data_IF_578365208458
#
_entry.id   IF_578365208458
#
_cell.length_a   1.000
_cell.length_b   1.000
_cell.length_c   1.000
_cell.angle_alpha   90.00
_cell.angle_beta   90.00
_cell.angle_gamma   90.00
#
_symmetry.space_group_name_H-M   'P 1'
#
loop_
_entity.id
_entity.type
_entity.pdbx_description
1 polymer ?
#
# COMPACT_ATOMS: atom_id res chain seq x y z
N UNK A 1 25.79 40.89 8.44
CA UNK A 1 26.71 39.43 9.60
C UNK A 1 26.01 38.66 9.12
N UNK A 2 26.84 37.62 8.32
CA UNK A 2 26.43 36.06 7.42
C UNK A 2 26.00 35.44 8.46
N UNK A 3 24.68 34.62 8.67
CA UNK A 3 24.25 33.97 9.75
C UNK A 3 24.97 32.57 8.88
N UNK A 4 25.77 32.18 9.84
CA UNK A 4 26.23 30.25 9.87
C UNK A 4 25.32 29.30 9.22
N UNK A 5 24.18 29.20 9.69
CA UNK A 5 23.11 28.87 9.33
C UNK A 5 22.66 28.80 7.64
N UNK A 6 22.73 29.91 7.40
CA UNK A 6 22.20 30.09 5.62
C UNK A 6 23.98 29.51 5.15
N UNK A 7 25.30 29.51 5.90
CA UNK A 7 26.06 28.64 4.98
C UNK A 7 25.74 27.42 4.70
N UNK A 8 25.86 26.37 6.11
CA UNK A 8 25.03 24.96 5.90
C UNK A 8 24.32 24.71 4.70
N UNK A 9 22.99 25.37 4.72
CA UNK A 9 21.76 25.11 3.89
C UNK A 9 22.47 25.24 2.37
N UNK A 10 23.25 26.50 2.00
CA UNK A 10 23.82 26.74 0.52
C UNK A 10 25.04 25.16 0.30
N UNK A 11 25.79 24.67 1.47
CA UNK A 11 26.81 24.04 1.31
C UNK A 11 25.57 22.43 0.85
N UNK A 12 25.17 22.22 2.00
CA UNK A 12 23.56 20.78 1.62
C UNK A 12 23.11 21.12 0.32
N UNK A 13 22.85 22.13 -0.31
CA UNK A 13 22.25 22.55 -2.27
C UNK A 13 23.20 22.16 -2.93
N UNK A 14 24.22 22.72 -2.95
CA UNK A 14 25.74 22.38 -3.37
C UNK A 14 25.81 21.01 -4.07
N UNK A 15 25.77 20.49 -2.24
CA UNK A 15 26.04 19.02 -2.88
C UNK A 15 24.86 18.07 -3.36
N UNK A 16 23.50 18.91 -2.91
CA UNK A 16 22.29 18.35 -3.36
C UNK A 16 22.29 17.67 -4.94
N UNK A 17 22.52 19.42 -5.74
CA UNK A 17 22.61 19.69 -6.95
C UNK A 17 24.23 18.54 -7.96
N UNK A 18 24.75 18.11 -7.03
CA UNK A 18 25.96 17.25 -7.44
C UNK A 18 25.67 15.99 -7.12
N UNK A 19 24.45 15.10 -6.32
CA UNK A 19 23.63 13.98 -6.58
C UNK A 19 22.99 13.96 -7.22
N UNK A 20 22.16 14.86 -7.90
CA UNK A 20 21.05 15.32 -9.02
C UNK A 20 21.87 14.90 -10.60
N UNK A 21 23.30 15.09 -10.39
CA UNK A 21 24.28 15.09 -11.79
C UNK A 21 24.66 13.54 -11.71
N UNK A 22 24.78 12.82 -11.12
CA UNK A 22 25.06 11.65 -10.94
C UNK A 22 23.83 10.96 -11.67
N UNK A 23 24.81 10.42 -12.82
CA UNK A 23 24.40 9.98 -14.30
C UNK A 23 24.68 8.44 -13.89
N UNK A 24 23.89 7.11 -13.60
CA UNK A 24 24.31 5.35 -13.82
C UNK A 24 25.10 5.05 -15.00
N UNK A 25 26.25 4.51 -14.79
CA UNK A 25 26.51 3.55 -15.78
C UNK A 25 25.64 3.00 -16.72
N UNK A 26 25.37 3.68 -18.50
CA UNK A 26 24.22 2.56 -18.89
C UNK A 26 24.28 1.24 -18.82
N UNK A 27 24.93 0.27 -17.86
CA UNK A 27 24.71 -1.24 -18.21
C UNK A 27 24.49 -1.66 -17.01
N UNK A 28 23.96 -0.55 -15.91
CA UNK A 28 22.89 -1.62 -15.10
C UNK A 28 21.38 -0.96 -16.17
N UNK A 29 20.67 -1.92 -16.24
CA UNK A 29 19.07 -1.65 -16.18
C UNK A 29 18.80 -1.63 -14.77
N UNK A 30 18.54 -0.08 -14.35
CA UNK A 30 17.53 -0.36 -13.35
C UNK A 30 15.64 -0.81 -14.09
N UNK A 31 15.30 -1.83 -12.95
CA UNK A 31 13.51 -1.67 -13.24
C UNK A 31 13.53 -0.26 -13.45
N UNK A 32 11.95 -0.23 -13.89
CA UNK A 32 11.26 1.72 -13.96
C UNK A 32 11.03 1.88 -12.97
N UNK A 33 10.78 1.16 -11.79
CA UNK A 33 10.51 1.61 -10.41
C UNK A 33 12.08 1.74 -9.19
N UNK A 34 13.00 1.19 -10.40
CA UNK A 34 14.58 1.59 -9.41
C UNK A 34 14.47 2.81 -8.94
N UNK A 35 15.20 3.96 -8.22
CA UNK A 35 15.62 5.61 -8.63
C UNK A 35 16.82 5.06 -7.96
N UNK A 36 18.00 5.73 -8.61
CA UNK A 36 19.06 5.96 -7.90
C UNK A 36 19.10 6.30 -6.96
N UNK A 37 20.03 5.83 -5.72
CA UNK A 37 20.12 6.09 -5.05
C UNK A 37 20.48 7.85 -4.62
N UNK A 38 21.88 7.91 -5.28
CA UNK A 38 21.63 9.44 -5.39
C UNK A 38 20.96 10.48 -5.39
N UNK A 39 20.06 10.16 -6.17
CA UNK A 39 18.58 10.33 -6.63
C UNK A 39 17.29 10.78 -5.40
N UNK A 40 17.50 9.55 -4.77
CA UNK A 40 16.37 9.53 -3.72
C UNK A 40 17.61 10.33 -2.17
N UNK A 41 18.73 10.23 -2.20
CA UNK A 41 19.48 11.05 -1.29
C UNK A 41 18.96 12.44 -1.23
N UNK A 42 19.11 13.05 -2.42
CA UNK A 42 19.13 14.35 -2.83
C UNK A 42 17.53 14.96 -2.94
N UNK A 43 16.34 13.96 -3.01
CA UNK A 43 15.56 14.10 -3.04
C UNK A 43 14.57 14.72 -1.42
N UNK A 44 15.77 13.29 -0.01
CA UNK A 44 15.38 13.03 0.86
C UNK A 44 16.16 14.71 1.29
N UNK A 45 17.41 15.32 1.18
CA UNK A 45 18.46 16.19 1.28
C UNK A 45 16.61 17.66 1.10
N UNK A 46 16.70 18.02 0.07
CA UNK A 46 15.74 18.70 -0.17
C UNK A 46 14.48 19.12 0.53
N UNK A 47 13.48 17.60 0.85
CA UNK A 47 12.35 17.94 1.87
C UNK A 47 13.13 18.31 3.39
N UNK A 48 14.34 17.92 3.79
CA UNK A 48 14.68 18.32 4.85
C UNK A 48 14.91 19.99 5.24
N UNK A 49 15.54 20.17 4.10
CA UNK A 49 15.51 21.66 4.01
C UNK A 49 14.18 22.62 3.76
N UNK A 50 13.11 21.98 3.16
CA UNK A 50 12.08 22.70 2.87
C UNK A 50 11.49 22.77 4.39
N UNK A 51 11.21 22.00 5.06
CA UNK A 51 10.66 21.58 6.11
C UNK A 51 10.90 21.79 7.28
N UNK A 52 12.35 21.94 7.70
CA UNK A 52 13.37 21.83 8.62
C UNK A 52 12.83 23.14 9.82
N UNK A 53 12.34 23.89 9.49
CA UNK A 53 11.22 25.11 10.72
C UNK A 53 9.38 24.36 10.85
N UNK A 54 9.16 23.20 10.29
CA UNK A 54 8.00 22.60 10.73
C UNK A 54 7.88 21.99 11.46
N UNK A 55 7.03 21.75 12.66
CA UNK A 55 6.35 20.77 13.73
C UNK A 55 6.14 19.84 13.03
N UNK A 56 5.48 19.67 11.82
CA UNK A 56 4.91 18.65 11.21
C UNK A 56 5.78 17.71 10.53
N UNK A 57 7.39 18.16 10.78
CA UNK A 57 8.24 17.09 9.79
C UNK A 57 9.13 16.50 11.20
N UNK A 58 9.44 15.22 10.82
CA UNK A 58 10.34 14.65 11.83
C UNK A 58 10.79 13.65 11.07
N UNK A 59 12.23 13.29 11.56
CA UNK A 59 13.40 12.51 11.21
C UNK A 59 13.57 11.61 11.85
N UNK A 60 13.26 9.83 11.50
CA UNK A 60 13.41 9.26 12.44
C UNK A 60 14.23 8.21 12.44
N UNK A 61 15.15 7.65 13.10
CA UNK A 61 16.73 7.07 12.84
C UNK A 61 15.96 5.52 13.68
N UNK A 62 16.49 4.38 12.69
CA UNK A 62 16.42 3.32 13.72
C UNK A 62 17.28 2.04 12.90
N UNK A 63 17.42 0.94 12.85
CA UNK A 63 18.46 -0.23 12.63
C UNK A 63 17.38 -1.10 11.94
N UNK A 64 17.32 -1.63 10.76
CA UNK A 64 16.45 -2.71 10.18
C UNK A 64 16.97 -3.21 9.50
N UNK A 65 17.46 -4.49 9.95
CA UNK A 65 18.06 -5.64 9.55
C UNK A 65 19.51 -5.54 9.79
N UNK A 66 20.10 -4.45 11.11
CA UNK A 66 21.26 -3.94 11.90
C UNK A 66 21.84 -2.91 10.51
N UNK A 67 21.18 -2.64 9.63
CA UNK A 67 21.46 -1.59 9.08
C UNK A 67 20.82 -0.39 9.47
N UNK A 68 21.42 1.11 9.74
CA UNK A 68 21.32 1.87 10.12
C UNK A 68 20.70 2.82 9.32
N UNK A 69 18.86 3.29 9.20
CA UNK A 69 17.92 3.89 8.11
C UNK A 69 17.80 5.39 9.29
N UNK A 70 17.96 6.19 7.97
CA UNK A 70 16.97 7.60 8.29
C UNK A 70 15.73 7.67 7.19
N UNK A 71 14.45 8.19 7.99
CA UNK A 71 13.55 8.12 7.34
C UNK A 71 12.81 9.76 7.70
N UNK A 72 12.55 9.86 6.55
CA UNK A 72 11.85 11.60 6.82
C UNK A 72 10.09 11.72 7.31
N UNK A 73 9.54 11.80 7.90
CA UNK A 73 8.16 12.09 7.63
C UNK A 73 7.43 13.33 8.16
N UNK A 74 6.75 13.19 6.78
CA UNK A 74 5.68 14.78 6.81
C UNK A 74 4.33 14.35 7.55
N UNK A 75 3.91 15.01 8.76
CA UNK A 75 2.81 14.65 9.80
C UNK A 75 1.38 15.05 8.97
N UNK A 76 1.75 16.43 8.33
CA UNK A 76 0.42 17.20 7.41
C UNK A 76 0.84 17.61 6.46
N UNK A 77 0.13 16.21 5.48
CA UNK A 77 -0.17 16.57 4.09
C UNK A 77 -0.49 17.63 3.58
N UNK A 78 -1.41 18.48 4.24
CA UNK A 78 -1.73 19.38 3.94
C UNK A 78 -0.85 20.68 3.30
N UNK A 79 0.46 20.40 4.05
CA UNK A 79 1.61 21.47 3.35
C UNK A 79 2.21 21.10 1.98
N UNK A 80 1.86 19.77 1.89
CA UNK A 80 2.35 19.76 0.16
C UNK A 80 0.82 19.96 -0.59
N UNK A 81 -0.21 19.27 -0.49
CA UNK A 81 -1.38 19.63 -0.98
C UNK A 81 -1.85 21.03 -1.04
N UNK A 82 -1.84 21.74 -0.10
CA UNK A 82 -2.31 23.36 -0.39
C UNK A 82 -1.77 24.18 -1.47
N UNK A 83 -0.70 23.79 -1.63
CA UNK A 83 0.18 24.89 -2.48
C UNK A 83 -0.54 24.04 -4.18
N UNK A 84 -0.62 23.04 -4.32
CA UNK A 84 -0.96 22.61 -5.32
C UNK A 84 -2.69 23.17 -5.65
N UNK A 85 -2.83 22.79 -4.83
CA UNK A 85 -4.91 23.33 -5.07
C UNK A 85 -4.98 24.81 -5.22
N UNK A 86 -4.02 25.93 -4.59
CA UNK A 86 -4.04 27.25 -4.65
C UNK A 86 -3.30 27.06 -6.02
N UNK A 87 -2.39 26.27 -6.62
CA UNK A 87 -2.34 26.83 -8.20
C UNK A 87 -2.90 26.61 -9.39
N UNK A 88 -3.73 25.63 -9.01
CA UNK A 88 -4.75 24.92 -10.17
C UNK A 88 -5.99 26.19 -10.61
N UNK A 89 -6.41 26.07 -11.35
CA UNK A 89 -7.73 26.97 -11.64
C UNK A 89 -9.05 25.88 -11.37
N UNK A 90 -8.84 24.75 -11.25
CA UNK A 90 -9.89 23.83 -10.12
C UNK A 90 -9.64 22.62 -10.28
N UNK A 91 -10.06 21.41 -9.42
CA UNK A 91 -9.08 20.31 -9.30
C UNK A 91 -10.58 19.49 -8.89
N UNK A 92 -10.20 18.06 -9.40
CA UNK A 92 -11.60 16.78 -8.91
C UNK A 92 -11.10 15.83 -8.38
N UNK A 93 -11.35 16.03 -7.18
CA UNK A 93 -10.74 14.38 -6.19
C UNK A 93 -11.96 13.76 -6.27
N UNK A 94 -11.83 12.68 -6.34
CA UNK A 94 -12.44 11.22 -6.40
C UNK A 94 -12.11 9.52 -6.12
N UNK A 95 -12.87 9.03 -5.37
CA UNK A 95 -12.42 7.76 -5.13
C UNK A 95 -13.84 7.15 -4.70
N UNK A 96 -13.65 5.52 -4.32
CA UNK A 96 -14.61 5.22 -4.03
C UNK A 96 -15.04 5.24 -2.10
N UNK A 97 -13.82 5.55 -1.68
CA UNK A 97 -13.28 5.84 -0.46
C UNK A 97 -13.50 7.21 0.03
N UNK A 98 -13.46 8.23 -0.56
CA UNK A 98 -13.31 9.51 -0.10
C UNK A 98 -14.02 9.81 0.80
N UNK A 99 -14.15 9.52 1.98
CA UNK A 99 -15.39 9.74 2.59
C UNK A 99 -15.13 9.70 3.94
N UNK A 100 -16.06 11.06 5.01
CA UNK A 100 -16.38 11.80 3.91
C UNK A 100 -15.63 13.16 4.31
N UNK A 101 -16.24 13.82 2.09
CA UNK A 101 -15.33 14.79 1.86
C UNK A 101 -14.32 15.64 2.38
N UNK A 102 -15.34 16.12 3.80
CA UNK A 102 -14.81 17.12 4.51
C UNK A 102 -13.49 17.06 5.47
N UNK A 103 -13.53 15.57 6.19
CA UNK A 103 -12.37 15.17 6.72
C UNK A 103 -10.94 15.09 5.10
N UNK A 104 -11.17 14.45 4.29
CA UNK A 104 -9.84 14.77 3.17
C UNK A 104 -9.80 16.26 3.12
N UNK A 105 -10.74 17.15 2.83
CA UNK A 105 -10.93 18.55 2.81
C UNK A 105 -9.51 19.13 3.64
N UNK A 106 -9.97 18.48 4.72
CA UNK A 106 -9.22 19.03 5.91
C UNK A 106 -7.57 18.93 6.07
N UNK A 107 -7.40 17.29 6.07
CA UNK A 107 -6.23 16.52 5.77
C UNK A 107 -5.31 16.85 4.27
N UNK A 108 -5.85 17.47 3.39
CA UNK A 108 -4.82 17.95 2.52
C UNK A 108 -5.40 19.45 1.94
N UNK A 109 -4.97 20.51 3.49
CA UNK A 109 -5.77 22.01 3.47
C UNK A 109 -6.23 22.54 2.37
N UNK A 110 -7.53 21.67 1.99
CA UNK A 110 -8.52 22.58 1.03
C UNK A 110 -9.29 23.37 2.02
N UNK A 111 -9.62 24.65 2.11
CA UNK A 111 -10.33 25.57 3.09
C UNK A 111 -11.62 25.01 2.94
N UNK A 112 -12.93 24.95 3.75
CA UNK A 112 -14.01 24.78 4.22
C UNK A 112 -14.73 25.16 3.15
N UNK A 113 -14.65 26.53 2.73
CA UNK A 113 -15.42 26.97 1.73
C UNK A 113 -14.80 27.50 0.05
N UNK A 114 -13.86 26.62 0.33
CA UNK A 114 -12.73 26.22 -1.32
C UNK A 114 -13.59 25.10 -2.21
N UNK A 115 -14.73 24.16 -2.16
CA UNK A 115 -14.70 23.08 -2.32
C UNK A 115 -16.58 22.31 -2.50
N UNK A 116 -16.84 21.79 -3.48
CA UNK A 116 -18.11 21.12 -3.38
C UNK A 116 -18.11 19.25 -3.02
N UNK A 117 -18.46 18.78 -2.00
CA UNK A 117 -18.78 17.76 -1.69
C UNK A 117 -19.69 16.55 -2.42
N UNK A 118 -19.59 15.68 -3.06
CA UNK A 118 -20.83 15.05 -3.67
C UNK A 118 -20.74 13.54 -3.45
N UNK A 119 -21.52 12.88 -2.84
CA UNK A 119 -21.66 11.67 -2.59
C UNK A 119 -22.52 11.01 -3.62
N UNK A 120 -22.10 9.85 -4.29
CA UNK A 120 -23.12 8.84 -5.16
C UNK A 120 -23.09 7.41 -4.60
N UNK A 121 -24.56 7.13 -4.18
CA UNK A 121 -25.26 5.26 -3.70
C UNK A 121 -24.22 4.55 -4.63
N UNK A 122 -23.86 3.05 -3.75
CA UNK A 122 -22.80 2.44 -4.30
C UNK A 122 -23.49 2.22 -5.79
N UNK A 123 -23.49 1.51 -6.92
CA UNK A 123 -24.12 1.15 -8.07
C UNK A 123 -24.30 -0.21 -7.71
N UNK A 124 -23.47 -0.91 -6.73
CA UNK A 124 -23.44 -2.33 -6.43
C UNK A 124 -24.84 -2.57 -5.16
N UNK A 125 -25.81 -3.33 -5.12
CA UNK A 125 -26.56 -3.85 -4.62
C UNK A 125 -26.02 -4.46 -3.42
N UNK A 126 -26.60 -3.71 -2.33
CA UNK A 126 -26.12 -4.24 -0.90
C UNK A 126 -26.51 -6.04 -0.31
N UNK A 127 -27.65 -6.01 -1.51
CA UNK A 127 -28.05 -7.91 -1.15
C UNK A 127 -26.89 -8.69 -1.99
N UNK A 128 -26.17 -8.12 -2.51
CA UNK A 128 -25.17 -9.00 -3.37
C UNK A 128 -23.62 -9.37 -3.06
N UNK A 129 -23.89 -8.35 -1.56
CA UNK A 129 -22.62 -8.70 -0.86
C UNK A 129 -22.89 -9.40 0.99
N UNK A 130 -22.66 -10.62 0.87
CA UNK A 130 -22.69 -11.41 2.31
C UNK A 130 -21.46 -11.03 2.71
N UNK A 131 -21.16 -10.56 3.79
CA UNK A 131 -20.53 -10.10 5.22
C UNK A 131 -20.62 -10.77 6.31
N UNK A 132 -19.62 -11.85 6.45
CA UNK A 132 -19.63 -12.30 7.77
C UNK A 132 -18.34 -11.80 8.80
N UNK A 133 -18.57 -12.16 9.65
CA UNK A 133 -17.42 -11.07 10.86
C UNK A 133 -17.35 -12.32 12.05
N UNK A 134 -16.18 -13.12 11.78
CA UNK A 134 -15.74 -13.89 13.08
C UNK A 134 -15.47 -12.78 14.53
N UNK A 135 -16.22 -13.52 15.07
CA UNK A 135 -15.88 -12.65 16.59
C UNK A 135 -14.91 -13.23 17.69
N UNK A 136 -14.88 -14.48 17.55
CA UNK A 136 -14.03 -15.34 18.17
C UNK A 136 -12.43 -15.32 17.65
N UNK A 137 -11.89 -14.43 17.23
CA UNK A 137 -10.50 -14.41 16.69
C UNK A 137 -10.26 -12.81 16.47
N UNK A 138 -9.27 -12.99 16.44
CA UNK A 138 -8.11 -11.33 16.36
C UNK A 138 -6.99 -11.46 15.72
N UNK A 139 -6.67 -10.21 14.67
CA UNK A 139 -5.46 -9.92 14.28
C UNK A 139 -4.77 -8.92 15.23
N UNK A 140 -5.13 -8.72 16.35
CA UNK A 140 -4.13 -7.48 17.31
C UNK A 140 -2.74 -8.34 17.40
N UNK A 141 -1.51 -7.47 17.40
CA UNK A 141 -0.64 -8.06 17.40
C UNK A 141 -0.33 -9.14 18.90
N UNK A 142 -0.88 -8.08 20.14
CA UNK A 142 -0.56 -8.95 21.12
C UNK A 142 -1.25 -10.08 21.46
N UNK A 143 -2.65 -10.25 20.98
CA UNK A 143 -3.38 -11.42 21.24
C UNK A 143 -3.75 -11.99 20.14
N UNK A 144 -2.77 -12.19 18.87
CA UNK A 144 -3.19 -12.69 17.57
C UNK A 144 -2.86 -14.75 17.37
N UNK A 145 -1.80 -14.34 18.33
CA UNK A 145 -1.06 -15.88 18.82
C UNK A 145 -2.22 -17.03 19.09
N UNK A 146 -3.04 -16.20 19.77
CA UNK A 146 -3.44 -17.63 20.41
C UNK A 146 -4.86 -17.73 19.29
N UNK A 147 -4.98 -16.77 18.75
CA UNK A 147 -6.29 -16.94 17.42
C UNK A 147 -5.75 -17.67 16.58
N UNK A 148 -4.57 -18.00 15.93
CA UNK A 148 -3.97 -18.34 14.44
C UNK A 148 -4.42 -20.34 13.99
N UNK A 149 -4.89 -21.17 15.26
CA UNK A 149 -5.39 -22.08 15.03
C UNK A 149 -7.11 -21.69 14.68
N UNK A 150 -8.37 -21.11 15.27
CA UNK A 150 -9.39 -21.17 14.87
C UNK A 150 -9.52 -20.35 13.59
N UNK A 151 -8.64 -19.21 13.13
CA UNK A 151 -8.70 -18.21 11.99
C UNK A 151 -7.79 -19.49 10.65
N UNK A 152 -7.33 -20.08 10.82
CA UNK A 152 -6.95 -21.35 9.93
C UNK A 152 -8.46 -22.38 9.87
N UNK A 153 -9.05 -22.73 11.26
CA UNK A 153 -10.40 -23.28 10.51
C UNK A 153 -11.50 -22.70 9.96
N UNK A 154 -11.49 -21.09 10.72
CA UNK A 154 -12.70 -20.55 9.72
C UNK A 154 -12.13 -20.03 8.34
N UNK A 155 -10.74 -20.39 7.75
CA UNK A 155 -10.16 -20.22 6.51
C UNK A 155 -10.29 -21.72 5.52
N UNK A 156 -10.45 -22.59 6.64
CA UNK A 156 -10.89 -24.01 5.56
C UNK A 156 -12.07 -24.47 5.95
N UNK A 157 -13.04 -23.53 6.51
CA UNK A 157 -13.95 -23.70 6.27
C UNK A 157 -14.69 -23.23 5.21
N UNK A 158 -14.38 -21.88 4.86
CA UNK A 158 -14.70 -20.92 3.56
C UNK A 158 -14.32 -21.86 2.79
N UNK A 159 -13.20 -22.02 2.63
CA UNK A 159 -12.51 -22.89 1.54
C UNK A 159 -13.13 -24.19 1.46
N UNK A 160 -13.75 -24.97 2.12
CA UNK A 160 -14.57 -26.09 1.88
C UNK A 160 -15.58 -25.98 1.07
N UNK A 161 -16.29 -24.65 1.81
CA UNK A 161 -17.66 -24.38 1.61
C UNK A 161 -18.35 -23.36 0.43
N UNK A 162 -16.90 -23.03 -0.20
CA UNK A 162 -17.03 -22.08 -1.40
C UNK A 162 -16.74 -22.82 -2.65
N UNK A 163 -17.42 -22.52 -4.22
CA UNK A 163 -17.50 -23.70 -4.68
C UNK A 163 -16.46 -23.41 -5.75
N UNK A 164 -15.89 -22.08 -6.02
CA UNK A 164 -15.29 -21.37 -6.72
C UNK A 164 -14.07 -21.09 -6.10
N UNK A 165 -13.22 -19.39 -7.03
CA UNK A 165 -11.96 -19.02 -5.84
C UNK A 165 -12.06 -18.34 -4.76
N UNK A 166 -10.79 -18.32 -4.22
CA UNK A 166 -11.84 -17.58 -2.79
C UNK A 166 -9.96 -16.85 -2.68
N UNK A 167 -9.84 -15.75 -2.25
CA UNK A 167 -9.06 -15.07 -2.42
C UNK A 167 -8.57 -14.53 -0.27
N UNK A 168 -7.72 -14.44 0.37
CA UNK A 168 -7.17 -14.21 1.75
C UNK A 168 -6.28 -13.42 1.88
N UNK A 169 -6.82 -12.26 2.04
CA UNK A 169 -5.86 -11.44 2.92
C UNK A 169 -5.10 -10.95 4.22
N UNK A 170 -4.77 -11.24 4.52
CA UNK A 170 -3.42 -11.07 6.20
C UNK A 170 -3.30 -9.93 5.98
N UNK A 171 -3.34 -9.29 7.47
CA UNK A 171 -2.49 -7.14 7.67
C UNK A 171 -0.79 -7.31 7.35
N UNK A 172 -0.49 -8.99 7.84
CA UNK A 172 1.04 -8.70 7.07
C UNK A 172 1.58 -9.93 6.40
N UNK A 173 2.51 -10.08 5.97
CA UNK A 173 3.53 -11.38 5.09
C UNK A 173 3.32 -12.52 6.25
N UNK A 174 3.96 -11.67 7.74
CA UNK A 174 4.27 -12.65 8.89
C UNK A 174 3.30 -13.87 9.37
N UNK A 175 1.94 -13.36 9.24
CA UNK A 175 0.48 -13.23 9.40
C UNK A 175 0.15 -14.38 8.45
N UNK A 176 -0.02 -13.83 7.09
CA UNK A 176 0.05 -14.98 5.60
C UNK A 176 0.72 -15.62 5.85
N UNK A 177 2.10 -16.05 5.95
CA UNK A 177 2.76 -17.42 5.98
C UNK A 177 2.14 -18.27 7.28
N UNK A 178 1.53 -17.71 8.45
CA UNK A 178 1.03 -18.49 9.68
C UNK A 178 -0.34 -18.97 8.91
N UNK A 179 -0.75 -18.26 8.41
CA UNK A 179 -2.51 -18.81 7.60
C UNK A 179 -2.26 -19.68 6.97
N UNK A 180 -1.08 -19.51 6.05
CA UNK A 180 -1.01 -20.55 5.04
C UNK A 180 -0.49 -21.65 5.34
N UNK A 181 0.24 -21.97 6.40
CA UNK A 181 1.33 -23.20 7.20
C UNK A 181 -0.22 -23.64 8.20
N UNK A 182 -1.03 -23.04 8.62
CA UNK A 182 -2.21 -23.49 9.64
C UNK A 182 -3.46 -24.15 9.11
N UNK A 183 -3.50 -23.68 7.67
CA UNK A 183 -4.56 -23.83 6.63
C UNK A 183 -4.51 -25.48 6.27
N UNK A 184 -3.14 -25.94 6.11
CA UNK A 184 -2.59 -27.08 5.49
C UNK A 184 -2.83 -27.25 3.88
N UNK A 185 -2.90 -28.74 3.71
CA UNK A 185 -3.00 -29.32 2.28
C UNK A 185 -4.45 -28.93 2.27
N UNK A 186 -5.48 -28.18 0.94
CA UNK A 186 -6.17 -28.30 0.77
C UNK A 186 -7.06 -28.81 -0.64
N UNK A 187 -7.30 -30.32 -0.44
CA UNK A 187 -7.30 -30.93 -1.30
C UNK A 187 -8.43 -30.19 -2.92
N UNK A 188 -8.17 -30.33 -4.04
CA UNK A 188 -8.98 -29.73 -5.01
C UNK A 188 -8.88 -28.52 -5.34
N UNK A 189 -7.59 -27.90 -4.48
CA UNK A 189 -7.57 -26.20 -4.91
C UNK A 189 -6.10 -25.70 -4.63
N UNK A 190 -5.68 -25.21 -6.39
CA UNK A 190 -4.18 -24.41 -6.56
C UNK A 190 -4.21 -23.23 -5.47
N UNK A 191 -3.07 -23.63 -5.27
CA UNK A 191 -2.40 -22.29 -3.95
C UNK A 191 -1.87 -21.45 -4.53
N UNK A 192 -1.95 -19.88 -4.75
CA UNK A 192 -1.31 -18.71 -5.51
C UNK A 192 -0.93 -17.99 -4.18
N UNK A 193 0.25 -17.33 -4.50
CA UNK A 193 0.74 -16.75 -2.98
C UNK A 193 1.46 -15.63 -3.36
N UNK A 194 1.01 -14.52 -2.60
CA UNK A 194 2.09 -13.42 -3.00
C UNK A 194 3.27 -12.98 -2.31
N UNK A 195 4.23 -12.78 -2.60
CA UNK A 195 5.21 -12.84 -2.76
C UNK A 195 6.41 -11.04 -2.12
N UNK A 196 7.33 -11.08 -1.34
CA UNK A 196 7.57 -9.92 -1.00
C UNK A 196 8.27 -9.12 -2.23
N UNK A 197 8.15 -7.87 -2.72
CA UNK A 197 8.61 -7.37 -3.91
C UNK A 197 8.41 -7.94 -5.08
N UNK A 198 7.29 -8.29 -5.56
CA UNK A 198 6.39 -8.91 -6.80
C UNK A 198 6.62 -7.94 -7.88
N UNK A 199 7.27 -8.24 -9.16
CA UNK A 199 7.36 -7.05 -9.91
C UNK A 199 5.42 -7.01 -10.73
N UNK A 200 4.82 -5.81 -11.20
CA UNK A 200 3.92 -5.99 -12.21
C UNK A 200 3.50 -6.76 -12.84
N UNK A 201 4.62 -7.61 -13.63
CA UNK A 201 4.39 -8.74 -14.24
C UNK A 201 4.22 -9.80 -13.63
N UNK A 202 4.95 -10.38 -12.62
CA UNK A 202 4.32 -11.16 -11.95
C UNK A 202 3.20 -11.47 -11.08
N UNK A 203 2.72 -9.90 -10.60
CA UNK A 203 1.84 -10.38 -10.23
C UNK A 203 0.55 -10.37 -11.12
N UNK A 204 0.44 -9.44 -12.69
CA UNK A 204 -0.48 -9.87 -13.86
C UNK A 204 -0.16 -11.18 -13.95
N UNK A 205 0.95 -12.25 -13.91
CA UNK A 205 1.02 -13.69 -14.18
C UNK A 205 0.06 -14.28 -13.37
N UNK A 206 0.26 -13.78 -11.95
CA UNK A 206 -0.38 -14.73 -11.06
C UNK A 206 -2.42 -14.82 -11.17
N UNK A 207 -2.99 -13.31 -11.69
CA UNK A 207 -3.92 -13.14 -12.14
C UNK A 207 -3.77 -13.75 -13.34
N UNK A 208 -3.74 -14.26 -14.51
CA UNK A 208 -3.71 -14.86 -15.61
C UNK A 208 -3.73 -16.33 -15.34
N UNK A 209 -2.89 -16.62 -14.56
CA UNK A 209 -2.87 -18.13 -13.83
C UNK A 209 -4.18 -18.09 -13.31
N UNK A 210 -4.87 -17.58 -12.57
CA UNK A 210 -6.14 -17.41 -11.93
C UNK A 210 -7.62 -17.53 -12.67
N UNK A 211 -7.50 -16.82 -13.70
CA UNK A 211 -8.08 -17.17 -15.28
C UNK A 211 -8.16 -18.40 -16.00
N UNK A 212 -6.46 -18.71 -16.34
CA UNK A 212 -6.33 -19.73 -17.03
C UNK A 212 -7.33 -21.23 -15.98
N UNK A 213 -6.98 -21.38 -14.77
CA UNK A 213 -6.85 -22.10 -13.94
C UNK A 213 -8.61 -22.34 -13.93
N UNK A 214 -9.29 -21.57 -13.35
CA UNK A 214 -10.91 -21.30 -13.52
C UNK A 214 -11.61 -21.71 -14.95
N UNK A 215 -10.90 -21.45 -16.00
CA UNK A 215 -11.04 -21.87 -17.39
C UNK A 215 -11.19 -23.59 -17.28
N UNK A 216 -10.43 -23.78 -17.18
CA UNK A 216 -10.01 -25.36 -17.05
C UNK A 216 -10.60 -25.93 -15.59
N UNK A 217 -11.72 -25.97 -15.02
CA UNK A 217 -12.55 -25.98 -14.31
C UNK A 217 -12.09 -26.02 -12.93
N UNK A 218 -11.12 -26.04 -12.30
CA UNK A 218 -10.12 -25.91 -11.47
C UNK A 218 -10.29 -24.77 -10.62
N UNK A 219 -10.28 -24.90 -9.07
CA UNK A 219 -10.76 -24.02 -7.58
C UNK A 219 -9.09 -23.40 -7.47
N UNK A 220 -9.08 -21.89 -7.07
CA UNK A 220 -7.55 -21.59 -6.43
C UNK A 220 -7.78 -21.02 -5.20
N UNK A 221 -6.92 -20.61 -4.26
CA UNK A 221 -6.50 -20.42 -3.21
C UNK A 221 -5.82 -18.92 -3.50
N UNK A 222 -6.30 -17.32 -3.11
CA UNK A 222 -4.83 -16.61 -3.27
C UNK A 222 -4.43 -16.61 -1.92
N UNK A 223 -3.42 -16.14 -1.10
CA UNK A 223 -2.93 -16.11 -0.07
C UNK A 223 -2.64 -14.62 -0.61
N UNK A 224 -2.72 -13.23 -0.07
CA UNK A 224 -1.92 -12.52 0.15
C UNK A 224 -1.72 -11.49 0.86
N UNK A 225 -1.73 -10.22 1.11
CA UNK A 225 -1.47 -9.52 2.14
C UNK A 225 -2.34 -7.98 1.97
N UNK A 226 -2.77 -7.24 2.79
CA UNK A 226 -4.15 -6.10 2.84
C UNK A 226 -2.92 -4.91 2.23
N UNK A 227 -1.78 -4.64 2.54
CA UNK A 227 -1.59 -3.75 2.00
C UNK A 227 -0.16 -4.22 0.71
N UNK A 228 -0.29 -5.34 0.27
CA UNK A 228 0.33 -5.93 -0.72
C UNK A 228 -0.84 -5.46 -2.13
N UNK A 229 0.44 -6.09 -3.54
CA UNK A 229 0.23 -5.90 -4.43
C UNK A 229 -1.36 -6.67 -4.89
N UNK A 230 -1.80 -7.51 -4.49
CA UNK A 230 -2.67 -8.31 -4.84
C UNK A 230 -4.02 -7.83 -4.32
N UNK A 231 -3.78 -6.79 -3.23
CA UNK A 231 -5.24 -6.51 -2.58
C UNK A 231 -5.52 -5.12 -3.08
N UNK A 232 -4.68 -4.40 -4.16
CA UNK A 232 -5.26 -2.87 -4.73
C UNK A 232 -4.52 -2.91 -6.10
N UNK A 233 -5.39 -2.07 -6.44
CA UNK A 233 -4.81 -1.93 -8.11
C UNK A 233 -5.21 -3.24 -8.84
N UNK A 234 -5.68 -4.15 -8.61
CA UNK A 234 -5.59 -5.05 -9.53
C UNK A 234 -7.49 -5.38 -9.43
N UNK A 235 -7.72 -5.41 -10.97
CA UNK A 235 -9.01 -5.63 -11.56
C UNK A 235 -9.55 -7.60 -11.94
N UNK A 236 -9.77 -7.73 -10.95
CA UNK A 236 -10.89 -8.98 -10.38
C UNK A 236 -12.11 -9.01 -11.53
N UNK A 237 -11.67 -9.22 -12.51
CA UNK A 237 -13.00 -8.71 -13.61
C UNK A 237 -13.62 -10.65 -13.71
N UNK A 238 -14.65 -10.35 -14.59
CA UNK A 238 -15.47 -11.71 -14.92
C UNK A 238 -15.91 -12.57 -13.77
N UNK A 239 -16.28 -12.33 -12.64
CA UNK A 239 -16.42 -12.72 -11.17
C UNK A 239 -15.47 -13.67 -11.32
N UNK A 240 -14.41 -13.55 -11.23
CA UNK A 240 -13.23 -14.27 -11.16
C UNK A 240 -12.97 -15.08 -9.60
N UNK A 241 -13.46 -14.29 -8.43
CA UNK A 241 -13.20 -14.64 -6.86
C UNK A 241 -14.69 -14.97 -7.01
N UNK A 242 -14.64 -16.18 -5.80
CA UNK A 242 -16.74 -16.61 -5.23
C UNK A 242 -16.35 -16.01 -3.86
N UNK A 243 -15.58 -15.70 -3.30
CA UNK A 243 -15.07 -15.56 -1.85
C UNK A 243 -14.03 -14.78 -1.49
N UNK A 244 -14.22 -13.23 -0.88
CA UNK A 244 -12.73 -13.00 -0.25
C UNK A 244 -13.17 -12.54 1.86
#
# INVERSE_FOLDING_TARGET
GDNPENDHITQIREMNRGLMKVKIDEDETLDEDEQNDCVRLAEMLEVCIQYRNSDAFSLIFDNVLDEPRITSHLLDPGLVGRPIFEECAGSILMSGTLFPPVMYCDILGIPEDGYTGKEYNSGFPPQNRHVLIASDVTSKFSEREASYTKIGEHVTSVLKNTPGNVAIFSPSYSMMERVVSDTGYIFGRHRLKEERGMSKRSVDGMVNRLHELKSMGKNSVIFGVLSGKLSEGIDYSDNILDAV
#
